data_IF_945584960134
#
_entry.id   IF_945584960134
#
_cell.length_a   1.000
_cell.length_b   1.000
_cell.length_c   1.000
_cell.angle_alpha   90.00
_cell.angle_beta   90.00
_cell.angle_gamma   90.00
#
_symmetry.space_group_name_H-M   'P 1'
#
loop_
_entity.id
_entity.type
_entity.pdbx_description
1 polymer ?
#
# COMPACT_ATOMS: atom_id res chain seq x y z
N UNK A 1 11.42 -4.58 -7.69
CA UNK A 1 12.09 -6.12 -6.81
C UNK A 1 13.08 -6.09 -6.36
N UNK A 2 13.07 -5.99 -4.63
CA UNK A 2 14.08 -5.66 -3.43
C UNK A 2 14.61 -7.31 -2.86
N UNK A 3 15.99 -7.05 -3.25
CA UNK A 3 16.39 -8.72 -1.92
C UNK A 3 16.26 -8.13 -0.47
N UNK A 4 16.12 -9.39 -0.29
CA UNK A 4 15.29 -9.64 1.29
C UNK A 4 16.88 -8.85 1.54
N UNK A 5 18.06 -9.43 1.47
CA UNK A 5 19.40 -9.37 2.51
C UNK A 5 19.27 -7.54 2.51
N UNK A 6 18.58 -6.64 1.36
CA UNK A 6 18.87 -5.26 1.75
C UNK A 6 18.25 -4.73 3.15
N UNK A 7 17.11 -5.28 3.25
CA UNK A 7 16.51 -5.46 4.63
C UNK A 7 16.99 -6.46 6.10
N UNK A 8 18.16 -6.81 5.85
CA UNK A 8 18.10 -7.71 6.85
C UNK A 8 19.02 -7.33 8.42
N UNK A 9 19.33 -5.75 8.37
CA UNK A 9 20.03 -5.12 9.21
C UNK A 9 18.76 -3.38 9.36
N UNK A 10 17.38 -3.80 9.99
CA UNK A 10 16.51 -2.37 10.33
C UNK A 10 17.03 -1.87 11.44
N UNK A 11 17.08 -0.70 11.38
CA UNK A 11 17.37 0.57 11.98
C UNK A 11 16.52 0.79 12.85
N UNK A 12 16.16 1.38 14.32
CA UNK A 12 15.28 1.61 15.57
C UNK A 12 14.06 2.41 14.26
N UNK A 13 14.33 3.37 13.71
CA UNK A 13 13.85 4.52 12.82
C UNK A 13 13.44 3.49 11.43
N UNK A 14 13.64 2.46 11.24
CA UNK A 14 13.47 2.10 9.44
C UNK A 14 14.45 2.19 8.67
N UNK A 15 14.38 1.66 7.16
CA UNK A 15 15.01 2.11 6.09
C UNK A 15 14.15 2.51 5.36
N UNK A 16 14.79 3.39 4.34
CA UNK A 16 14.31 3.78 2.88
C UNK A 16 13.86 2.46 2.09
N UNK A 17 12.48 1.93 1.62
CA UNK A 17 12.56 1.03 0.78
C UNK A 17 12.63 1.47 -0.84
N UNK A 18 12.24 2.40 -0.91
CA UNK A 18 11.88 3.38 -2.02
C UNK A 18 12.29 4.80 -2.07
N UNK A 19 12.66 5.14 -3.28
CA UNK A 19 12.40 6.96 -3.31
C UNK A 19 10.95 7.26 -4.15
N UNK A 20 9.73 7.70 -2.84
CA UNK A 20 8.74 8.29 -3.90
C UNK A 20 8.69 9.84 -4.35
N UNK A 21 8.41 9.96 -5.37
CA UNK A 21 8.32 11.10 -6.08
C UNK A 21 7.20 12.49 -5.32
N UNK A 22 7.51 13.81 -5.64
CA UNK A 22 6.34 14.50 -4.65
C UNK A 22 5.14 14.24 -5.65
N UNK A 23 4.33 14.12 -4.53
CA UNK A 23 2.74 13.52 -5.09
C UNK A 23 2.24 12.56 -5.36
N UNK A 24 3.49 11.75 -5.25
CA UNK A 24 3.06 10.29 -5.17
C UNK A 24 2.93 9.41 -3.81
N UNK A 25 2.32 8.46 -3.65
CA UNK A 25 2.15 7.41 -2.47
C UNK A 25 1.88 6.17 -2.86
N UNK A 26 2.88 5.65 -1.71
CA UNK A 26 2.76 4.17 -1.90
C UNK A 26 1.73 2.93 -1.68
N UNK A 27 0.93 2.83 -2.63
CA UNK A 27 -0.15 1.54 -2.77
C UNK A 27 -0.22 0.59 -2.11
N UNK A 28 1.00 -0.22 -2.14
CA UNK A 28 1.10 -1.79 -1.83
C UNK A 28 2.49 -2.14 -1.98
N UNK A 29 2.53 -3.08 -1.23
CA UNK A 29 3.93 -4.03 -1.26
C UNK A 29 3.65 -5.66 -1.18
N UNK A 30 3.64 -6.34 -1.20
CA UNK A 30 3.69 -7.49 -1.89
C UNK A 30 5.24 -8.80 -1.96
N UNK A 31 5.28 -9.33 -0.50
CA UNK A 31 6.13 -10.71 -1.01
C UNK A 31 6.12 -11.32 -2.06
N UNK A 32 6.89 -11.67 -2.52
CA UNK A 32 6.61 -13.30 -3.76
C UNK A 32 8.08 -13.97 -4.00
N UNK A 33 8.03 -14.88 -4.57
CA UNK A 33 8.70 -16.23 -4.51
C UNK A 33 9.78 -16.16 -5.84
N UNK A 34 9.36 -15.35 -6.79
CA UNK A 34 10.24 -15.43 -8.51
C UNK A 34 9.44 -16.18 -9.18
N UNK A 35 8.21 -16.92 -8.60
CA UNK A 35 7.08 -17.11 -9.55
C UNK A 35 5.63 -16.85 -10.01
N UNK A 36 5.69 -15.47 -9.50
CA UNK A 36 4.35 -14.81 -9.78
C UNK A 36 3.92 -13.99 -10.73
N UNK A 37 2.87 -13.93 -11.01
CA UNK A 37 2.18 -13.00 -11.83
C UNK A 37 1.84 -11.61 -11.52
N UNK A 38 2.37 -10.71 -11.71
CA UNK A 38 2.02 -8.79 -11.24
C UNK A 38 0.75 -8.80 -12.19
N UNK A 39 -0.39 -8.13 -11.73
CA UNK A 39 -1.70 -7.75 -11.79
C UNK A 39 -1.49 -6.47 -11.33
N UNK A 40 -1.79 -5.28 -12.42
CA UNK A 40 -1.89 -3.80 -11.97
C UNK A 40 -3.57 -3.42 -12.46
N UNK A 41 -4.30 -2.10 -11.91
CA UNK A 41 -5.25 -1.70 -12.20
C UNK A 41 -5.14 -0.36 -11.98
N UNK A 42 -6.01 0.21 -12.77
CA UNK A 42 -5.51 1.57 -12.92
C UNK A 42 -7.19 2.55 -12.51
N UNK A 43 -7.46 3.35 -12.20
CA UNK A 43 -9.17 3.93 -11.89
C UNK A 43 -9.97 3.62 -13.27
N UNK A 44 -9.45 4.14 -14.52
CA UNK A 44 -10.14 4.05 -15.55
C UNK A 44 -10.58 2.71 -15.81
N UNK A 45 -10.45 1.61 -15.42
CA UNK A 45 -10.99 0.48 -15.56
C UNK A 45 -9.89 -0.71 -16.66
N UNK A 46 -9.37 -0.43 -16.71
CA UNK A 46 -8.09 -1.09 -17.16
C UNK A 46 -7.41 -1.74 -16.16
N UNK A 47 -6.63 -3.23 -16.68
CA UNK A 47 -5.74 -3.86 -15.81
C UNK A 47 -4.79 -4.32 -16.47
N UNK A 48 -3.41 -4.45 -16.39
CA UNK A 48 -1.97 -5.39 -16.94
C UNK A 48 -1.34 -6.81 -16.16
N UNK A 49 -1.49 -7.67 -17.13
CA UNK A 49 -0.91 -8.53 -16.26
C UNK A 49 0.31 -9.11 -16.70
N UNK A 50 1.52 -9.04 -16.06
CA UNK A 50 2.78 -9.74 -17.04
C UNK A 50 3.27 -10.34 -15.59
N UNK A 51 4.81 -11.22 -15.94
CA UNK A 51 5.74 -12.12 -15.27
C UNK A 51 6.45 -11.13 -13.91
N UNK A 52 6.26 -11.31 -13.14
CA UNK A 52 6.92 -10.98 -12.01
C UNK A 52 8.45 -10.92 -12.65
N UNK A 53 9.25 -11.48 -13.27
CA UNK A 53 10.62 -11.96 -13.56
C UNK A 53 10.81 -10.55 -14.91
N UNK A 54 9.95 -9.77 -14.93
CA UNK A 54 10.43 -8.56 -15.93
C UNK A 54 10.31 -7.17 -15.05
N UNK A 55 10.44 -7.23 -13.62
CA UNK A 55 10.75 -6.51 -12.96
C UNK A 55 11.79 -6.50 -12.12
N UNK A 56 12.80 -5.95 -12.58
CA UNK A 56 14.31 -5.88 -12.17
C UNK A 56 14.82 -5.46 -11.30
N UNK A 57 15.48 -6.64 -10.08
CA UNK A 57 15.78 -6.49 -8.86
C UNK A 57 16.49 -4.91 -8.57
N UNK A 58 16.29 -4.19 -8.05
CA UNK A 58 16.69 -2.92 -7.87
C UNK A 58 17.09 -2.29 -6.59
N UNK A 59 17.84 -1.56 -5.96
CA UNK A 59 18.24 -0.98 -4.95
C UNK A 59 17.51 -0.33 -3.77
N UNK A 60 17.43 -0.20 -2.86
CA UNK A 60 16.16 0.40 -1.97
C UNK A 60 16.27 2.48 -2.33
N UNK A 61 17.46 2.83 -3.22
CA UNK A 61 16.92 4.24 -3.14
C UNK A 61 16.57 4.28 -4.68
N UNK A 62 16.32 3.51 -5.13
CA UNK A 62 15.54 3.36 -6.71
C UNK A 62 14.00 4.10 -6.25
N UNK A 63 13.62 4.43 -8.07
CA UNK A 63 12.05 5.09 -8.19
C UNK A 63 11.48 3.96 -8.78
N UNK A 64 12.26 2.94 -9.07
CA UNK A 64 11.16 2.20 -10.05
C UNK A 64 11.21 1.92 -11.24
N UNK A 65 10.57 1.11 -12.06
CA UNK A 65 10.22 1.05 -12.92
C UNK A 65 8.49 0.69 -13.73
N UNK A 66 8.32 1.36 -15.10
CA UNK A 66 6.47 1.36 -15.22
C UNK A 66 6.28 0.06 -15.26
N UNK A 67 4.94 -0.22 -14.64
CA UNK A 67 4.18 -1.41 -14.34
C UNK A 67 3.24 -1.00 -15.26
N UNK A 68 2.75 -0.13 -15.50
CA UNK A 68 1.33 -0.01 -16.22
C UNK A 68 1.19 1.52 -16.81
N UNK A 69 0.84 1.60 -18.20
CA UNK A 69 0.63 3.21 -19.00
C UNK A 69 -0.87 3.87 -18.26
N UNK A 70 -0.92 4.86 -17.62
CA UNK A 70 -1.95 6.00 -17.01
C UNK A 70 -2.44 6.78 -18.12
N UNK A 71 -3.63 6.64 -18.50
CA UNK A 71 -4.31 7.26 -19.64
C UNK A 71 -4.10 8.94 -19.68
N UNK A 72 -3.99 9.74 -18.36
CA UNK A 72 -3.62 10.93 -17.80
C UNK A 72 -3.53 11.19 -16.30
N UNK A 73 -3.30 12.73 -16.33
CA UNK A 73 -2.55 13.17 -14.80
C UNK A 73 -4.24 12.33 -13.86
N UNK A 74 -5.37 12.45 -13.91
CA UNK A 74 -5.86 12.07 -13.02
C UNK A 74 -6.64 10.48 -13.03
N UNK A 75 -5.78 9.65 -13.31
CA UNK A 75 -5.88 8.19 -13.55
C UNK A 75 -4.79 7.58 -12.71
N UNK A 76 -5.30 7.05 -12.12
CA UNK A 76 -4.18 6.23 -11.12
C UNK A 76 -4.07 4.85 -10.74
N UNK A 77 -2.96 4.05 -10.19
CA UNK A 77 -3.00 2.87 -10.11
C UNK A 77 -3.85 2.49 -8.75
N UNK A 78 -4.84 1.88 -8.80
CA UNK A 78 -6.28 1.43 -7.94
C UNK A 78 -5.94 -0.02 -7.03
N UNK A 79 -4.89 -0.57 -7.66
CA UNK A 79 -4.36 -2.46 -7.14
C UNK A 79 -3.21 -2.98 -7.87
N UNK A 80 -2.78 -3.54 -6.80
CA UNK A 80 -1.68 -4.67 -6.84
C UNK A 80 -2.01 -5.56 -6.52
N UNK A 81 -1.72 -6.90 -7.32
CA UNK A 81 -1.75 -8.41 -6.96
C UNK A 81 -0.74 -8.66 -7.57
N UNK A 82 -0.46 -9.88 -6.78
CA UNK A 82 0.62 -10.92 -7.25
C UNK A 82 -0.11 -12.15 -7.12
N UNK A 83 -0.22 -13.31 -8.16
CA UNK A 83 -1.05 -14.43 -8.22
C UNK A 83 0.50 -15.15 -8.60
N UNK A 84 0.39 -16.50 -7.75
CA UNK A 84 1.12 -17.68 -8.36
C UNK A 84 1.17 -18.34 -9.48
N UNK A 85 1.78 -18.74 -10.28
CA UNK A 85 1.30 -19.22 -11.57
C UNK A 85 0.59 -20.52 -11.77
N UNK A 86 1.07 -21.17 -10.65
CA UNK A 86 0.44 -22.85 -9.64
C UNK A 86 -1.37 -22.96 -9.09
N UNK A 87 -1.25 -21.33 -8.82
CA UNK A 87 -2.83 -20.79 -8.43
C UNK A 87 -3.69 -20.97 -8.98
N UNK A 88 -4.81 -21.81 -10.04
CA UNK A 88 -5.07 -21.47 -10.91
C UNK A 88 -6.77 -21.18 -10.17
N UNK A 89 -6.92 -21.59 -9.03
CA UNK A 89 -8.39 -21.70 -8.50
C UNK A 89 -8.91 -19.92 -7.83
N UNK A 90 -7.76 -19.17 -7.70
CA UNK A 90 -8.31 -17.94 -7.92
C UNK A 90 -8.78 -16.81 -9.19
N UNK A 91 -9.13 -15.96 -8.96
CA UNK A 91 -10.22 -15.54 -9.40
C UNK A 91 -9.54 -13.45 -9.14
N UNK A 92 -10.15 -12.91 -10.18
CA UNK A 92 -10.10 -11.67 -9.98
C UNK A 92 -10.88 -10.85 -10.25
N UNK A 93 -11.26 -9.96 -8.57
CA UNK A 93 -12.38 -9.79 -7.94
C UNK A 93 -12.08 -7.78 -8.64
N UNK A 94 -12.69 -7.13 -9.21
CA UNK A 94 -12.80 -5.95 -9.17
C UNK A 94 -14.08 -4.90 -8.70
N UNK A 95 -13.98 -3.81 -8.01
CA UNK A 95 -15.28 -3.58 -7.49
C UNK A 95 -14.78 -1.68 -7.98
N UNK A 96 -16.25 -1.66 -8.49
CA UNK A 96 -16.48 0.23 -8.48
C UNK A 96 -16.46 1.27 -7.78
N UNK A 97 -16.49 2.21 -7.71
CA UNK A 97 -16.69 3.30 -7.02
C UNK A 97 -18.28 3.25 -6.65
N UNK A 98 -19.22 2.81 -8.04
CA UNK A 98 -20.85 3.20 -7.97
C UNK A 98 -21.38 1.51 -7.23
N UNK A 99 -20.42 0.75 -6.45
CA UNK A 99 -21.01 -0.42 -6.00
C UNK A 99 -21.50 -1.72 -6.93
N UNK A 100 -20.39 -1.53 -7.79
CA UNK A 100 -21.06 -2.59 -8.98
C UNK A 100 -19.29 -3.48 -8.93
N UNK A 101 -19.45 -4.67 -9.15
CA UNK A 101 -18.27 -5.68 -8.95
C UNK A 101 -18.33 -7.20 -9.97
N UNK A 102 -17.81 -7.57 -10.06
CA UNK A 102 -17.35 -8.93 -10.25
C UNK A 102 -16.07 -10.28 -10.38
N UNK A 103 -16.11 -11.07 -10.49
CA UNK A 103 -14.67 -12.50 -10.85
C UNK A 103 -14.80 -12.32 -11.92
N UNK A 104 -13.61 -12.33 -12.30
CA UNK A 104 -13.06 -12.61 -13.45
C UNK A 104 -11.90 -13.98 -13.64
N UNK A 105 -12.20 -14.59 -14.27
CA UNK A 105 -10.60 -15.70 -14.11
C UNK A 105 -9.65 -15.07 -14.85
N UNK A 106 -8.12 -15.47 -14.31
CA UNK A 106 -6.81 -14.99 -14.85
C UNK A 106 -6.62 -15.11 -15.77
N UNK A 107 -7.02 -16.48 -16.55
CA UNK A 107 -6.87 -16.34 -17.77
C UNK A 107 -8.09 -15.59 -19.25
N UNK A 108 -8.44 -14.66 -18.62
CA UNK A 108 -9.04 -13.52 -19.53
C UNK A 108 -8.12 -12.53 -19.56
N UNK A 109 -7.23 -12.16 -18.62
CA UNK A 109 -5.87 -11.48 -18.96
C UNK A 109 -5.00 -12.04 -19.17
N UNK A 110 -4.48 -11.58 -20.83
CA UNK A 110 -3.51 -11.96 -21.49
C UNK A 110 -2.17 -11.57 -20.73
N UNK A 111 -0.91 -12.25 -20.60
CA UNK A 111 0.91 -12.24 -20.13
C UNK A 111 1.03 -11.43 -21.14
N UNK A 112 1.39 -10.00 -20.53
CA UNK A 112 2.06 -8.79 -22.28
C UNK A 112 3.62 -8.43 -21.09
N UNK A 113 4.36 -7.55 -21.89
CA UNK A 113 5.01 -6.40 -20.54
C UNK A 113 4.50 -5.59 -20.18
N UNK A 114 5.42 -5.48 -19.10
CA UNK A 114 5.35 -4.14 -17.84
C UNK A 114 4.59 -2.97 -18.93
N UNK A 115 4.47 -1.95 -18.09
CA UNK A 115 4.70 -0.49 -18.77
C UNK A 115 3.68 -0.24 -19.86
N UNK A 116 2.84 -1.24 -20.27
CA UNK A 116 1.65 -0.94 -21.50
C UNK A 116 0.05 -0.24 -20.88
N UNK A 117 -0.56 -0.02 -21.67
CA UNK A 117 -1.72 0.36 -21.61
C UNK A 117 -3.09 -0.51 -20.67
N UNK A 118 -2.32 -1.79 -20.60
CA UNK A 118 -2.88 -3.12 -20.55
C UNK A 118 -4.67 -3.65 -21.69
N UNK A 119 -5.16 -3.78 -20.78
CA UNK A 119 -6.47 -4.25 -21.09
C UNK A 119 -7.56 -3.78 -20.49
N UNK A 120 -9.10 -3.90 -20.93
CA UNK A 120 -10.19 -3.34 -20.43
C UNK A 120 -10.54 -4.34 -18.93
N UNK A 121 -10.76 -4.48 -17.61
CA UNK A 121 -11.25 -5.33 -16.77
C UNK A 121 -12.50 -4.99 -16.21
N UNK A 122 -12.98 -3.42 -16.63
CA UNK A 122 -14.85 -3.64 -16.31
C UNK A 122 -14.84 -2.25 -16.75
N UNK A 123 -16.17 -2.09 -17.28
CA UNK A 123 -16.89 -1.32 -18.46
C UNK A 123 -17.39 0.13 -17.25
N UNK A 124 -16.18 1.31 -16.95
CA UNK A 124 -16.81 2.19 -16.44
C UNK A 124 -17.56 3.17 -17.38
N UNK A 125 -18.46 3.45 -16.57
CA UNK A 125 -19.59 4.32 -17.56
C UNK A 125 -20.23 5.84 -15.46
N UNK A 126 -20.87 6.09 -15.89
CA UNK A 126 -21.55 7.00 -14.83
C UNK A 126 -22.93 6.26 -13.90
N UNK A 127 -22.79 5.19 -14.62
CA UNK A 127 -23.51 4.20 -14.25
C UNK A 127 -22.68 3.69 -12.79
N UNK A 128 -21.45 2.68 -13.30
CA UNK A 128 -20.32 2.22 -12.54
C UNK A 128 -19.40 2.96 -11.63
N UNK A 129 -19.10 4.39 -12.00
CA UNK A 129 -18.00 4.93 -11.63
C UNK A 129 -16.51 4.30 -11.93
N UNK A 130 -15.82 5.02 -11.08
CA UNK A 130 -14.25 4.70 -11.38
C UNK A 130 -13.75 3.36 -10.75
N UNK A 131 -13.07 2.59 -11.33
CA UNK A 131 -12.62 1.56 -10.55
C UNK A 131 -11.83 1.80 -9.10
N UNK A 132 -12.20 0.78 -8.02
CA UNK A 132 -11.18 1.61 -6.80
C UNK A 132 -10.97 0.01 -5.76
N UNK A 133 -10.94 -0.98 -6.41
CA UNK A 133 -10.25 -1.81 -6.03
C UNK A 133 -10.33 -3.39 -6.98
N UNK A 134 -8.89 -3.86 -6.65
CA UNK A 134 -8.62 -5.10 -7.27
C UNK A 134 -7.83 -5.97 -6.37
N UNK A 135 -8.29 -7.38 -6.53
CA UNK A 135 -7.89 -8.46 -5.44
C UNK A 135 -8.12 -9.76 -6.31
N UNK A 136 -7.04 -10.67 -5.63
CA UNK A 136 -6.90 -12.09 -5.96
C UNK A 136 -7.83 -12.33 -4.84
N UNK A 137 -9.06 -13.57 -5.23
CA UNK A 137 -10.13 -13.95 -4.23
C UNK A 137 -10.27 -15.31 -4.63
N UNK A 138 -10.78 -16.06 -4.06
CA UNK A 138 -11.36 -17.93 -3.33
C UNK A 138 -13.26 -17.50 -3.78
N UNK A 139 -13.40 -18.92 -3.92
CA UNK A 139 -14.49 -18.34 -3.53
C UNK A 139 -15.12 -19.07 -2.02
N UNK A 140 -13.90 -19.19 -1.19
CA UNK A 140 -14.30 -18.94 0.43
C UNK A 140 -13.92 -17.94 0.77
N UNK A 141 -13.47 -16.97 0.12
CA UNK A 141 -12.90 -15.82 0.89
C UNK A 141 -14.01 -15.06 1.16
N UNK A 142 -14.25 -13.77 1.75
CA UNK A 142 -14.58 -13.05 2.08
C UNK A 142 -14.69 -11.54 1.68
N UNK A 143 -15.50 -10.89 1.25
CA UNK A 143 -15.17 -9.25 0.96
C UNK A 143 -15.85 -8.47 1.88
N UNK A 144 -15.28 -7.29 2.70
CA UNK A 144 -16.03 -6.45 3.11
C UNK A 144 -15.70 -5.06 2.35
N UNK A 145 -17.02 -4.06 1.93
CA UNK A 145 -16.88 -2.90 1.21
C UNK A 145 -17.31 -1.87 2.48
N UNK A 146 -16.81 -0.90 2.31
CA UNK A 146 -16.66 0.51 3.12
C UNK A 146 -17.19 1.35 2.24
N UNK A 147 -17.91 2.42 2.57
CA UNK A 147 -18.75 3.24 2.20
C UNK A 147 -17.81 4.80 2.56
N UNK A 148 -17.86 5.56 2.09
CA UNK A 148 -17.23 7.19 2.35
C UNK A 148 -18.57 7.65 3.41
N UNK A 149 -19.96 7.27 3.43
CA UNK A 149 -20.58 7.52 4.78
C UNK A 149 -20.33 6.57 5.66
N UNK A 150 -19.23 5.93 5.85
CA UNK A 150 -19.16 5.10 6.98
C UNK A 150 -19.79 3.36 7.33
N UNK A 151 -20.51 3.30 6.06
CA UNK A 151 -21.25 1.77 6.08
C UNK A 151 -19.90 0.95 5.84
N UNK A 152 -20.44 0.01 6.39
CA UNK A 152 -19.61 -1.48 6.21
C UNK A 152 -20.05 -2.44 5.95
N UNK A 153 -20.03 -3.61 4.48
CA UNK A 153 -20.73 -4.72 4.56
C UNK A 153 -20.07 -5.94 4.35
N UNK A 154 -20.32 -6.81 5.24
CA UNK A 154 -19.47 -8.27 4.31
C UNK A 154 -20.30 -9.02 3.60
N UNK A 155 -19.92 -9.81 2.84
CA UNK A 155 -20.50 -10.55 1.65
C UNK A 155 -19.28 -11.28 1.31
N UNK A 156 -20.16 -12.66 0.64
CA UNK A 156 -19.32 -13.81 0.49
C UNK A 156 -18.77 -14.02 -1.22
N UNK A 157 -17.54 -14.10 -1.55
CA UNK A 157 -17.41 -14.17 -2.87
C UNK A 157 -17.98 -15.27 -3.78
N UNK A 158 -18.36 -16.05 -3.39
CA UNK A 158 -19.49 -16.92 -3.89
C UNK A 158 -20.55 -16.45 -4.49
N UNK A 159 -21.33 -15.38 -4.07
CA UNK A 159 -22.18 -15.01 -4.32
C UNK A 159 -21.76 -14.09 -5.32
N UNK A 160 -20.08 -13.36 -5.80
CA UNK A 160 -20.51 -12.65 -6.25
C UNK A 160 -20.24 -13.57 -8.32
N UNK A 161 -20.96 -12.68 -8.61
CA UNK A 161 -21.16 -13.46 -10.29
C UNK A 161 -19.64 -13.42 -10.72
N UNK A 162 -19.61 -14.76 -11.37
CA UNK A 162 -18.32 -14.46 -12.73
C UNK A 162 -18.62 -14.11 -13.80
N UNK A 163 -18.15 -12.99 -13.98
CA UNK A 163 -18.01 -12.16 -15.52
C UNK A 163 -16.80 -12.09 -16.27
N UNK A 164 -17.47 -11.95 -17.76
CA UNK A 164 -15.94 -11.75 -18.54
C UNK A 164 -15.23 -9.87 -18.48
N UNK A 165 -13.84 -9.82 -18.52
CA UNK A 165 -13.45 -8.84 -17.82
C UNK A 165 -13.80 -7.64 -18.84
N UNK A 166 -14.52 -7.23 -19.33
CA UNK A 166 -15.08 -6.13 -20.41
C UNK A 166 -16.86 -5.84 -20.30
N UNK A 167 -17.13 -6.76 -18.75
CA UNK A 167 -18.61 -6.32 -18.59
C UNK A 167 -18.42 -5.22 -17.58
N UNK A 168 -20.00 -4.80 -17.20
CA UNK A 168 -19.82 -4.04 -16.04
C UNK A 168 -19.95 -4.62 -14.96
N UNK A 169 -20.11 -5.68 -14.59
CA UNK A 169 -20.14 -6.55 -13.27
C UNK A 169 -21.72 -6.57 -12.91
N UNK A 170 -22.08 -6.94 -11.86
CA UNK A 170 -23.58 -6.88 -10.58
C UNK A 170 -22.77 -6.13 -9.97
N UNK A 171 -24.08 -5.58 -9.50
CA UNK A 171 -24.16 -4.54 -8.03
C UNK A 171 -24.37 -5.37 -6.99
N UNK A 172 -22.99 -4.97 -5.79
CA UNK A 172 -22.90 -5.72 -5.24
C UNK A 172 -23.34 -5.23 -3.52
N UNK A 173 -23.43 -3.81 -3.78
CA UNK A 173 -24.07 -3.34 -2.74
C UNK A 173 -24.79 -2.09 -3.45
N UNK A 174 -26.30 -1.97 -2.77
CA UNK A 174 -27.50 -0.56 -2.72
C UNK A 174 -26.53 0.52 -2.05
N UNK A 175 -25.93 1.56 -2.61
CA UNK A 175 -25.44 2.73 -2.51
C UNK A 175 -26.59 3.75 -2.05
N UNK A 176 -26.69 4.91 -0.85
CA UNK A 176 -27.54 5.73 -0.72
C UNK A 176 -27.08 6.63 -1.89
N UNK A 177 -27.98 7.81 -1.91
CA UNK A 177 -27.48 9.20 -3.12
C UNK A 177 -26.60 9.73 -2.53
N UNK A 178 -25.47 9.75 -3.18
CA UNK A 178 -24.61 10.58 -3.14
C UNK A 178 -23.39 9.94 -1.85
N UNK A 179 -23.72 8.28 -2.28
CA UNK A 179 -22.67 7.78 -1.54
C UNK A 179 -21.72 7.03 -2.61
N UNK A 180 -20.57 6.64 -2.32
CA UNK A 180 -19.70 5.69 -2.89
C UNK A 180 -18.76 4.89 -2.09
N UNK A 181 -18.22 3.53 -2.98
CA UNK A 181 -17.47 2.89 -1.87
C UNK A 181 -15.99 3.59 -1.85
N UNK A 182 -15.72 3.40 -0.61
CA UNK A 182 -14.23 4.36 -0.04
C UNK A 182 -12.92 3.14 -0.19
N UNK A 183 -13.44 1.81 0.07
CA UNK A 183 -12.18 0.88 0.65
C UNK A 183 -13.21 -1.00 0.19
N UNK A 184 -12.15 -1.84 -0.13
CA UNK A 184 -12.53 -3.00 -0.39
C UNK A 184 -11.13 -3.91 0.54
N UNK A 185 -11.84 -5.04 0.85
CA UNK A 185 -10.99 -5.37 1.75
C UNK A 185 -11.27 -7.29 1.65
N UNK A 186 -10.82 -7.75 1.46
CA UNK A 186 -10.84 -9.68 1.62
C UNK A 186 -9.80 -10.13 2.93
N UNK A 187 -11.19 -10.83 3.30
CA UNK A 187 -10.98 -11.70 4.24
C UNK A 187 -10.84 -13.66 3.51
N UNK A 188 -9.80 -13.56 3.97
CA UNK A 188 -9.84 -15.20 3.68
C UNK A 188 -10.35 -15.71 4.73
N UNK A 189 -10.57 -17.31 4.30
CA UNK A 189 -11.30 -18.43 5.42
C UNK A 189 -9.60 -18.96 6.27
N UNK A 190 -9.61 -18.18 7.24
CA UNK A 190 -8.57 -18.61 8.15
C UNK A 190 -9.06 -19.68 8.72
N UNK A 191 -9.02 -21.02 8.00
CA UNK A 191 -9.12 -21.98 8.84
C UNK A 191 -9.12 -22.25 10.02
N UNK A 192 -9.40 -22.53 11.08
CA UNK A 192 -9.26 -22.74 12.56
C UNK A 192 -7.97 -22.56 13.42
N UNK A 193 -6.95 -21.84 12.64
CA UNK A 193 -5.76 -22.51 13.37
C UNK A 193 -4.81 -20.91 13.01
N UNK A 194 -5.51 -20.02 13.24
CA UNK A 194 -4.36 -18.73 13.79
C UNK A 194 -5.21 -18.31 14.98
N UNK A 195 -4.46 -19.05 16.14
CA UNK A 195 -4.36 -17.89 17.78
C UNK A 195 -3.37 -16.46 17.04
N UNK A 196 -3.98 -15.79 16.89
CA UNK A 196 -3.19 -14.61 17.10
C UNK A 196 -2.88 -14.13 18.56
N UNK A 197 -1.84 -14.47 18.74
CA UNK A 197 -0.56 -14.21 19.79
C UNK A 197 -0.83 -12.97 19.83
N UNK A 198 -2.43 -12.30 20.79
CA UNK A 198 -2.01 -10.93 21.09
C UNK A 198 -0.68 -10.86 22.01
N UNK A 199 0.59 -10.31 21.67
CA UNK A 199 1.51 -9.53 22.86
C UNK A 199 0.85 -8.70 23.21
N UNK A 200 -0.16 -9.05 24.46
CA UNK A 200 -0.49 -7.48 25.37
C UNK A 200 0.91 -7.00 25.76
N UNK A 201 1.51 -5.67 25.48
CA UNK A 201 2.11 -5.27 25.64
C UNK A 201 2.49 -4.50 27.12
N UNK A 202 2.51 -4.95 28.00
CA UNK A 202 2.72 -4.84 29.19
C UNK A 202 3.56 -3.26 29.48
N UNK A 203 2.52 -1.89 29.84
CA UNK A 203 2.75 -0.63 30.15
C UNK A 203 2.30 -0.60 31.65
N UNK A 204 3.91 -1.01 32.39
CA UNK A 204 4.86 -0.98 33.27
C UNK A 204 4.02 0.84 33.83
N UNK A 205 3.03 1.20 34.79
CA UNK A 205 3.21 2.34 35.01
C UNK A 205 3.94 1.91 36.34
N UNK A 206 5.06 2.20 36.47
CA UNK A 206 5.63 2.62 37.86
C UNK A 206 5.48 4.24 37.98
N UNK A 207 4.53 4.44 38.77
CA UNK A 207 4.24 5.83 39.74
C UNK A 207 4.74 5.35 41.12
N UNK A 208 5.80 5.99 41.32
CA UNK A 208 6.26 6.04 42.75
C UNK A 208 6.32 7.41 43.69
N UNK A 209 5.57 7.91 44.28
CA UNK A 209 5.63 9.33 44.86
C UNK A 209 6.10 9.07 46.05
N UNK A 210 7.57 9.05 45.85
CA UNK A 210 7.84 9.67 48.08
C UNK A 210 8.55 10.51 48.21
N UNK A 211 7.85 11.72 48.77
CA UNK A 211 8.74 13.12 49.31
C UNK A 211 9.17 12.72 50.53
N UNK A 212 10.47 13.12 50.83
CA UNK A 212 10.80 13.63 52.61
C UNK A 212 12.24 14.52 52.19
N UNK A 213 11.64 15.84 52.09
CA UNK A 213 12.38 16.97 53.25
C UNK A 213 13.61 16.30 53.74
N UNK A 214 14.49 17.47 53.48
CA UNK A 214 15.30 18.17 54.75
C UNK A 214 16.41 18.90 54.62
N UNK A 215 17.02 20.24 54.02
CA UNK A 215 17.45 21.09 54.66
C UNK A 215 19.21 21.06 54.17
N UNK A 216 19.36 22.31 54.25
CA UNK A 216 20.82 22.83 54.18
C UNK A 216 22.03 22.99 53.51
N UNK A 217 21.85 24.34 52.66
CA UNK A 217 22.91 24.98 52.18
C UNK A 217 24.05 25.48 53.42
N UNK A 218 24.95 25.85 53.15
CA UNK A 218 25.47 26.61 51.83
C UNK A 218 27.35 26.89 52.19
N UNK A 219 28.05 26.91 51.10
CA UNK A 219 29.64 28.41 50.50
C UNK A 219 30.40 27.09 49.82
N UNK A 220 31.11 27.80 49.66
CA UNK A 220 31.26 29.00 49.02
C UNK A 220 32.96 28.77 48.00
N UNK A 221 32.85 29.87 47.17
CA UNK A 221 34.17 30.44 46.97
C UNK A 221 35.07 30.03 45.77
N UNK A 222 35.03 30.76 44.29
CA UNK A 222 36.64 31.13 44.29
C UNK A 222 36.81 30.14 42.29
N UNK A 223 36.98 31.65 41.33
CA UNK A 223 37.73 32.11 40.86
C UNK A 223 38.75 31.20 39.83
N UNK A 224 38.73 31.54 38.44
CA UNK A 224 40.03 32.37 37.89
C UNK A 224 39.65 32.23 36.58
N UNK A 225 39.68 33.92 35.90
CA UNK A 225 39.58 34.17 34.52
C UNK A 225 41.07 33.14 34.07
N UNK A 226 40.49 33.48 32.47
CA UNK A 226 41.28 33.93 31.65
C UNK A 226 41.09 33.46 29.99
N UNK A 227 40.48 35.22 29.70
CA UNK A 227 40.89 35.60 28.39
C UNK A 227 41.98 35.23 27.47
N UNK A 228 41.74 35.45 26.16
CA UNK A 228 42.57 35.43 25.41
C UNK A 228 41.94 35.48 23.98
N UNK A 229 41.78 36.96 23.32
CA UNK A 229 41.27 37.70 22.13
C UNK A 229 42.34 37.52 21.02
N UNK A 230 42.07 36.76 20.16
CA UNK A 230 43.44 37.81 19.07
C UNK A 230 42.51 37.96 17.61
N UNK A 231 41.83 38.93 17.01
CA UNK A 231 41.64 39.21 16.06
C UNK A 231 42.41 38.61 14.90
N UNK A 232 41.99 38.67 13.48
CA UNK A 232 42.95 39.79 11.98
C UNK A 232 41.98 39.36 10.99
N UNK A 233 41.95 40.22 10.47
CA UNK A 233 41.14 40.66 9.38
C UNK A 233 42.20 40.23 8.34
N UNK A 234 41.68 40.64 7.02
CA UNK A 234 42.56 40.94 5.61
C UNK A 234 41.54 40.08 4.63
N UNK A 235 40.66 40.73 3.79
CA UNK A 235 40.30 41.58 2.79
C UNK A 235 41.35 40.93 1.44
N UNK A 236 40.40 41.39 0.34
CA UNK A 236 40.61 41.85 -1.12
C UNK A 236 40.81 40.38 -1.92
N UNK A 237 39.66 41.15 -2.74
CA UNK A 237 39.58 41.54 -4.42
C UNK A 237 39.59 40.43 -5.44
N UNK A 238 38.64 40.50 -6.14
CA UNK A 238 38.69 40.69 -7.75
C UNK A 238 38.97 40.65 -8.67
N UNK A 239 38.01 39.83 -9.56
CA UNK A 239 38.28 39.83 -11.07
C UNK A 239 38.85 38.49 -11.71
N UNK A 240 38.27 38.08 -12.50
CA UNK A 240 37.92 38.26 -14.16
C UNK A 240 36.48 37.23 -14.52
#
# INVERSE_FOLDING_TARGET
MYKRQEFSRPRVSGVNAITINEGDELLAARLTDGNNEVMMAIKSGRAIRFPEEKVRPTGRGAIGVAGIEVDDETDEVVGLVCVSREDKDRTILVVSQQGFGKRTPIDEYRITNRGGKGVKTINVTEKTGSLVGLMDVLESDDLIITCKSGVTIRTSINEIREAGRATQGVKLIRLDEGDEIAATSKIGDQGEDADAEIVEGEVSSESNVEATDSTETPNDASSDSNDNTIDNAGDNTSVE
#
